data_IF_354132925784
#
_entry.id   IF_354132925784
#
_cell.length_a   1.000
_cell.length_b   1.000
_cell.length_c   1.000
_cell.angle_alpha   90.00
_cell.angle_beta   90.00
_cell.angle_gamma   90.00
#
_symmetry.space_group_name_H-M   'P 1'
#
loop_
_entity.id
_entity.type
_entity.pdbx_description
1 polymer ?
#
# COMPACT_ATOMS: atom_id res chain seq x y z
N UNK A 1 -6.82 -4.40 8.55
CA UNK A 1 -6.45 -2.91 7.44
C UNK A 1 -7.94 -2.75 6.55
N UNK A 2 -8.07 -1.20 6.57
CA UNK A 2 -8.57 -0.91 5.29
C UNK A 2 -7.58 -0.90 4.43
N UNK A 3 -8.02 -1.43 2.79
CA UNK A 3 -6.92 -1.78 2.14
C UNK A 3 -6.81 -0.27 0.67
N UNK A 4 -8.43 0.41 1.13
CA UNK A 4 -8.92 1.28 0.10
C UNK A 4 -8.56 2.67 0.89
N UNK A 5 -8.77 2.81 2.18
CA UNK A 5 -8.16 4.00 3.15
C UNK A 5 -6.45 3.76 2.66
N UNK A 6 -5.91 2.82 2.88
CA UNK A 6 -4.28 2.86 2.48
C UNK A 6 -4.07 3.25 1.60
N UNK A 7 -4.87 2.88 0.22
CA UNK A 7 -4.46 3.15 -1.57
C UNK A 7 -4.16 4.60 -1.48
N UNK A 8 -5.50 5.57 -0.76
CA UNK A 8 -5.68 7.00 -0.55
C UNK A 8 -4.35 7.65 0.01
N UNK A 9 -4.14 6.89 1.03
CA UNK A 9 -3.12 7.52 1.78
C UNK A 9 -1.30 7.24 0.74
N UNK A 10 -1.43 6.72 0.14
CA UNK A 10 -0.20 6.45 -1.09
C UNK A 10 -0.58 7.50 -2.22
N UNK A 11 -1.70 7.57 -2.57
CA UNK A 11 -2.05 8.22 -3.88
C UNK A 11 -1.93 9.79 -3.27
N UNK A 12 -2.00 10.31 -2.35
CA UNK A 12 -1.92 11.37 -1.33
C UNK A 12 -0.40 11.50 -1.24
N UNK A 13 0.60 10.94 -0.77
CA UNK A 13 1.76 10.56 -0.99
C UNK A 13 2.61 10.88 -2.15
N UNK A 14 2.29 10.26 -3.17
CA UNK A 14 2.93 10.19 -4.51
C UNK A 14 2.19 11.25 -5.31
N UNK A 15 1.49 11.89 -4.63
CA UNK A 15 0.61 13.17 -5.20
C UNK A 15 0.08 12.58 -6.45
N UNK A 16 -0.41 11.57 -6.87
CA UNK A 16 -1.05 10.94 -7.66
C UNK A 16 -2.35 10.89 -7.83
N UNK A 17 -3.31 10.88 -9.35
CA UNK A 17 -4.53 10.63 -9.05
C UNK A 17 -4.56 9.15 -8.81
N UNK A 18 -6.29 8.51 -8.92
CA UNK A 18 -6.73 7.21 -8.83
C UNK A 18 -6.22 6.17 -10.96
N UNK A 19 -6.56 7.68 -11.43
CA UNK A 19 -7.19 7.45 -12.96
C UNK A 19 -5.38 7.17 -13.23
N UNK A 20 -4.25 8.19 -12.60
CA UNK A 20 -2.63 7.75 -13.05
C UNK A 20 -2.46 6.28 -12.78
N UNK A 21 -2.88 5.92 -11.32
CA UNK A 21 -2.52 4.69 -11.01
C UNK A 21 -3.42 3.62 -11.33
N UNK A 22 -4.54 3.27 -12.04
CA UNK A 22 -5.49 2.99 -12.73
C UNK A 22 -4.10 2.47 -14.07
N UNK A 23 -3.79 3.51 -14.86
CA UNK A 23 -2.88 3.93 -15.97
C UNK A 23 -1.69 2.97 -15.69
N UNK A 24 -0.72 3.17 -15.36
CA UNK A 24 0.24 2.64 -14.17
C UNK A 24 0.57 1.16 -14.06
N UNK A 25 -0.88 1.12 -13.80
CA UNK A 25 -0.96 -0.60 -12.81
C UNK A 25 -1.21 -1.31 -13.85
N UNK A 26 -1.95 -1.09 -14.93
CA UNK A 26 -2.08 -1.43 -16.00
C UNK A 26 -3.67 -2.28 -15.08
N UNK A 27 -4.80 -1.46 -14.71
CA UNK A 27 -6.08 -1.93 -13.96
C UNK A 27 -6.72 -1.13 -14.67
N UNK A 28 -8.31 -1.29 -14.97
CA UNK A 28 -9.35 -0.83 -15.59
C UNK A 28 -10.10 0.38 -14.40
N UNK A 29 -9.71 2.05 -14.89
CA UNK A 29 -10.26 2.41 -14.06
C UNK A 29 -11.61 2.66 -13.67
N UNK A 30 -12.20 1.91 -14.46
CA UNK A 30 -13.79 1.99 -13.90
C UNK A 30 -13.72 0.88 -12.74
N UNK A 31 -12.90 0.18 -12.81
CA UNK A 31 -13.18 -1.06 -11.68
C UNK A 31 -12.33 -1.16 -10.75
N UNK A 32 -11.73 -0.01 -10.46
CA UNK A 32 -10.65 0.39 -9.22
C UNK A 32 -11.81 2.04 -8.65
N UNK A 33 -12.32 2.85 -9.84
CA UNK A 33 -13.08 3.57 -8.84
C UNK A 33 -14.30 3.09 -8.43
N UNK A 34 -15.43 2.32 -9.22
CA UNK A 34 -16.08 1.43 -8.56
C UNK A 34 -15.64 0.69 -7.07
N UNK A 35 -14.57 0.35 -6.82
CA UNK A 35 -14.18 -0.50 -5.35
C UNK A 35 -13.77 0.60 -4.70
N UNK A 36 -13.28 1.60 -4.80
CA UNK A 36 -13.25 2.83 -4.34
C UNK A 36 -14.61 3.32 -3.90
N UNK A 37 -15.73 3.58 -4.57
CA UNK A 37 -16.65 3.91 -3.99
C UNK A 37 -17.71 2.91 -3.60
N UNK A 38 -17.39 2.02 -3.37
CA UNK A 38 -17.88 1.22 -2.37
C UNK A 38 -16.99 0.30 -1.02
N UNK A 39 -15.89 1.32 -1.19
CA UNK A 39 -15.31 0.99 -0.14
C UNK A 39 -14.61 -0.45 0.22
N UNK A 40 -14.52 -1.07 -0.93
CA UNK A 40 -14.27 -2.70 -1.02
C UNK A 40 -12.60 -2.29 -0.68
N UNK A 41 -12.23 -4.08 0.27
CA UNK A 41 -10.97 -4.24 0.36
C UNK A 41 -10.50 -4.77 -1.24
N UNK A 42 -9.29 -4.59 -0.99
CA UNK A 42 -8.53 -4.93 -2.42
C UNK A 42 -8.01 -5.73 -2.12
N UNK A 43 -7.70 -6.94 -3.34
CA UNK A 43 -7.56 -8.58 -3.17
C UNK A 43 -6.24 -8.15 -3.34
N UNK A 44 -5.09 -9.01 -2.98
CA UNK A 44 -4.12 -9.35 -3.52
C UNK A 44 -3.08 -8.92 -4.55
N UNK A 45 -3.84 -9.52 -5.53
CA UNK A 45 -3.39 -9.74 -6.92
C UNK A 45 -3.30 -8.03 -7.14
N UNK A 46 -5.05 -7.14 -7.23
CA UNK A 46 -4.70 -6.27 -7.00
C UNK A 46 -3.81 -5.26 -6.70
N UNK A 47 -3.64 -5.28 -5.32
CA UNK A 47 -2.50 -4.75 -4.24
C UNK A 47 -1.27 -4.98 -5.50
N UNK A 48 -0.83 -6.16 -5.41
CA UNK A 48 0.97 -6.37 -6.38
C UNK A 48 0.64 -5.44 -7.11
N UNK A 49 -0.35 -5.41 -8.13
CA UNK A 49 -0.54 -4.35 -9.41
C UNK A 49 0.12 -2.94 -9.37
N UNK A 50 -1.17 -2.51 -8.23
CA UNK A 50 -0.94 -0.86 -7.32
C UNK A 50 0.69 -0.66 -7.09
N UNK A 51 1.17 -1.63 -6.42
CA UNK A 51 2.44 -1.59 -5.95
C UNK A 51 3.77 -1.22 -7.06
N UNK A 52 3.37 -2.28 -7.76
CA UNK A 52 3.86 -2.35 -9.20
C UNK A 52 3.71 -0.96 -10.21
N UNK A 53 2.66 -0.20 -10.31
CA UNK A 53 2.47 0.81 -10.82
C UNK A 53 2.90 2.23 -10.15
N UNK A 54 3.30 2.03 -8.81
CA UNK A 54 3.85 2.98 -7.95
C UNK A 54 4.83 2.64 -7.41
N UNK A 55 6.01 1.67 -7.85
CA UNK A 55 7.24 1.24 -7.81
C UNK A 55 7.52 1.06 -6.60
N UNK A 56 6.62 0.48 -5.64
CA UNK A 56 6.82 -0.08 -4.73
C UNK A 56 7.53 -1.36 -4.53
N UNK A 57 7.86 -1.80 -3.12
CA UNK A 57 7.08 -3.15 -2.53
C UNK A 57 6.50 -3.69 -1.96
N UNK A 58 5.53 -5.00 -2.25
CA UNK A 58 4.45 -5.20 -1.12
C UNK A 58 4.58 -4.69 0.13
N UNK A 59 5.49 -5.49 0.57
CA UNK A 59 5.10 -4.80 2.27
C UNK A 59 5.19 -3.50 2.50
N UNK A 60 5.84 -2.48 1.36
CA UNK A 60 5.39 -1.17 1.99
C UNK A 60 3.86 -0.48 1.61
N UNK A 61 3.61 -1.12 1.38
CA UNK A 61 1.66 -0.98 1.42
C UNK A 61 1.55 -0.93 2.23
N UNK A 62 1.51 -2.73 3.35
CA UNK A 62 0.60 -2.83 4.45
C UNK A 62 1.47 -2.14 5.68
N UNK A 63 2.51 -0.87 5.39
CA UNK A 63 3.51 -0.67 6.62
C UNK A 63 2.96 0.99 6.73
N UNK A 64 2.51 1.38 7.85
CA UNK A 64 2.84 2.93 7.82
C UNK A 64 4.02 3.11 8.76
N UNK A 65 4.87 4.25 9.40
CA UNK A 65 5.37 4.79 9.83
C UNK A 65 5.64 4.70 11.20
N UNK A 66 4.27 4.24 11.68
CA UNK A 66 4.55 3.34 13.13
C UNK A 66 4.94 2.27 13.25
N UNK A 67 4.59 1.29 12.13
CA UNK A 67 5.07 0.00 11.84
C UNK A 67 6.65 -0.28 11.52
N UNK A 68 6.82 1.42 10.92
CA UNK A 68 8.51 0.97 10.87
C UNK A 68 9.02 1.21 12.04
N UNK A 69 8.75 2.33 13.16
CA UNK A 69 9.36 2.24 14.41
C UNK A 69 9.00 0.88 14.87
N UNK A 70 7.90 0.33 14.83
CA UNK A 70 8.37 -0.95 16.00
C UNK A 70 9.44 -2.21 15.28
N UNK A 71 8.73 -2.15 14.38
CA UNK A 71 10.02 -2.74 13.69
C UNK A 71 11.80 -2.44 13.95
N UNK A 72 11.70 -1.23 13.83
CA UNK A 72 13.00 -0.79 14.18
C UNK A 72 13.34 -1.40 15.88
N UNK A 73 12.62 -0.96 16.93
CA UNK A 73 12.55 -1.53 18.01
C UNK A 73 12.88 -3.03 18.17
N UNK A 74 11.77 -3.61 17.62
CA UNK A 74 11.57 -5.44 17.57
C UNK A 74 13.27 -5.64 17.22
N UNK A 75 13.62 -5.76 15.73
CA UNK A 75 15.37 -5.78 15.38
C UNK A 75 16.25 -5.74 16.62
N UNK A 76 16.51 -4.39 17.53
CA UNK A 76 16.99 -3.90 18.25
C UNK A 76 16.42 -4.68 19.74
N UNK A 77 15.84 -5.12 19.88
CA UNK A 77 15.47 -5.91 21.38
C UNK A 77 16.22 -7.29 21.33
N UNK A 78 15.48 -7.99 19.95
CA UNK A 78 16.32 -9.04 19.18
C UNK A 78 17.59 -9.54 19.09
N UNK A 79 18.51 -8.12 18.76
CA UNK A 79 19.64 -8.46 18.61
C UNK A 79 20.63 -7.73 19.88
N UNK A 80 19.22 -6.92 21.21
CA UNK A 80 20.40 -7.42 22.77
C UNK A 80 20.00 -8.44 23.16
N UNK A 81 18.85 -9.36 22.73
CA UNK A 81 18.70 -10.58 23.33
C UNK A 81 19.84 -11.78 22.91
N UNK A 82 20.42 -11.84 21.71
CA UNK A 82 21.06 -12.91 20.76
C UNK A 82 22.76 -12.53 21.29
N UNK A 83 23.09 -11.45 22.03
CA UNK A 83 23.98 -11.00 22.37
C UNK A 83 24.41 -11.27 23.97
#
# INVERSE_FOLDING_TARGET
MNTMKRLDELLADYEATLFDLAKSSNINYSTLHAAKRRGSQLSVDTIERVCGGLGIRLFEFFMNDDDWERIEEYVLQRRARNN
#
